data_IF_630588221383
#
_entry.id   IF_630588221383
#
_cell.length_a   1.000
_cell.length_b   1.000
_cell.length_c   1.000
_cell.angle_alpha   90.00
_cell.angle_beta   90.00
_cell.angle_gamma   90.00
#
_symmetry.space_group_name_H-M   'P 1'
#
loop_
_entity.id
_entity.type
_entity.pdbx_description
1 polymer ?
2 polymer ?
3 non-polymer ?
4 water ?
#
# COMPACT_ATOMS: atom_id res chain seq x y z
N UNK A 6 -13.30 -2.36 21.64
CA UNK A 6 -12.96 -2.58 20.19
C UNK A 6 -11.65 -1.89 19.78
N UNK A 7 -11.45 -0.65 20.26
CA UNK A 7 -10.31 0.19 19.85
C UNK A 7 -8.95 -0.49 20.05
N UNK A 8 -8.13 -0.48 18.99
CA UNK A 8 -6.87 -1.22 18.97
C UNK A 8 -5.74 -0.34 19.54
N UNK A 9 -5.05 -0.86 20.55
CA UNK A 9 -3.96 -0.16 21.24
C UNK A 9 -2.73 -1.09 21.34
N UNK A 10 -1.50 -0.52 21.46
CA UNK A 10 -0.38 -1.45 21.64
C UNK A 10 -0.48 -2.19 22.99
N UNK A 11 -0.18 -3.48 22.98
CA UNK A 11 -0.07 -4.25 24.24
C UNK A 11 1.05 -3.74 25.14
N UNK A 12 1.05 -4.16 26.42
CA UNK A 12 1.96 -3.62 27.46
C UNK A 12 3.41 -3.31 27.03
N UNK A 13 4.11 -4.32 26.51
CA UNK A 13 5.55 -4.22 26.18
C UNK A 13 5.81 -4.01 24.68
N UNK A 14 4.74 -3.77 23.94
CA UNK A 14 4.85 -3.71 22.48
C UNK A 14 5.41 -2.36 22.02
N UNK A 15 5.86 -2.31 20.75
CA UNK A 15 6.46 -1.10 20.23
C UNK A 15 5.39 -0.35 19.43
N UNK A 16 5.02 0.85 19.88
CA UNK A 16 3.90 1.57 19.28
C UNK A 16 4.27 2.12 17.89
N UNK A 17 3.28 2.21 17.01
CA UNK A 17 3.50 2.83 15.72
C UNK A 17 3.03 4.29 15.70
N UNK A 18 3.51 5.05 14.71
CA UNK A 18 3.02 6.43 14.53
C UNK A 18 1.49 6.46 14.30
N UNK A 19 1.00 5.47 13.56
CA UNK A 19 -0.45 5.36 13.27
C UNK A 19 -0.91 3.92 13.44
N UNK A 20 -2.20 3.73 13.70
CA UNK A 20 -2.79 2.41 13.48
C UNK A 20 -2.99 2.18 11.98
N UNK A 21 -2.90 0.93 11.54
CA UNK A 21 -3.12 0.61 10.13
C UNK A 21 -4.08 -0.55 9.98
N UNK A 22 -4.71 -0.63 8.80
CA UNK A 22 -5.67 -1.70 8.47
C UNK A 22 -5.25 -2.36 7.16
N UNK A 23 -5.20 -3.70 7.17
CA UNK A 23 -5.00 -4.50 5.95
C UNK A 23 -6.36 -4.72 5.29
N UNK A 24 -6.38 -4.63 3.97
CA UNK A 24 -7.59 -4.88 3.18
C UNK A 24 -7.19 -5.82 2.05
N UNK A 25 -8.18 -6.53 1.50
CA UNK A 25 -7.98 -7.47 0.42
C UNK A 25 -9.12 -7.31 -0.58
N UNK A 26 -8.78 -7.45 -1.85
CA UNK A 26 -9.80 -7.48 -2.89
C UNK A 26 -9.45 -8.47 -3.99
N UNK A 27 -10.50 -9.06 -4.57
CA UNK A 27 -10.34 -9.92 -5.75
C UNK A 27 -11.49 -9.57 -6.67
N UNK A 28 -11.18 -9.28 -7.92
CA UNK A 28 -12.23 -9.02 -8.91
C UNK A 28 -11.75 -9.47 -10.28
N UNK A 29 -12.47 -9.08 -11.34
CA UNK A 29 -12.00 -9.29 -12.71
C UNK A 29 -11.80 -7.93 -13.38
N UNK A 30 -10.94 -7.87 -14.41
CA UNK A 30 -10.71 -6.56 -15.05
C UNK A 30 -11.95 -6.10 -15.81
N UNK A 31 -12.17 -4.79 -15.87
CA UNK A 31 -13.15 -4.21 -16.78
C UNK A 31 -14.57 -4.14 -16.28
N UNK A 32 -14.78 -4.28 -14.96
CA UNK A 32 -16.12 -4.20 -14.39
C UNK A 32 -16.61 -2.77 -14.36
N UNK A 33 -17.88 -2.54 -14.77
CA UNK A 33 -18.48 -1.23 -14.60
C UNK A 33 -18.54 -0.98 -13.11
N UNK A 34 -17.81 0.03 -12.64
CA UNK A 34 -17.53 0.17 -11.22
C UNK A 34 -17.93 1.52 -10.66
N UNK A 35 -18.96 1.51 -9.82
CA UNK A 35 -19.34 2.69 -9.04
C UNK A 35 -18.61 2.67 -7.70
N UNK A 36 -18.81 3.73 -6.90
CA UNK A 36 -18.27 3.79 -5.54
C UNK A 36 -18.78 2.64 -4.70
N UNK A 37 -20.09 2.43 -4.72
CA UNK A 37 -20.72 1.43 -3.84
C UNK A 37 -20.30 0.02 -4.23
N UNK A 38 -20.21 -0.24 -5.53
CA UNK A 38 -19.77 -1.56 -5.97
C UNK A 38 -18.30 -1.82 -5.62
N UNK A 39 -17.44 -0.82 -5.82
CA UNK A 39 -16.03 -0.98 -5.48
C UNK A 39 -15.90 -1.32 -3.99
N UNK A 40 -16.60 -0.57 -3.15
CA UNK A 40 -16.54 -0.77 -1.69
C UNK A 40 -17.02 -2.15 -1.25
N UNK A 41 -17.93 -2.76 -2.02
CA UNK A 41 -18.42 -4.10 -1.68
C UNK A 41 -17.42 -5.23 -2.01
N UNK A 42 -16.50 -4.95 -2.92
CA UNK A 42 -15.52 -5.94 -3.33
C UNK A 42 -14.20 -5.92 -2.53
N UNK A 43 -14.06 -4.94 -1.64
CA UNK A 43 -12.89 -4.83 -0.80
C UNK A 43 -13.30 -5.18 0.63
N UNK A 44 -12.44 -5.89 1.34
CA UNK A 44 -12.72 -6.27 2.71
C UNK A 44 -11.56 -6.05 3.67
N UNK A 45 -11.91 -5.62 4.90
CA UNK A 45 -10.94 -5.46 5.96
C UNK A 45 -10.52 -6.79 6.52
N UNK A 46 -9.21 -6.96 6.68
CA UNK A 46 -8.61 -8.18 7.17
C UNK A 46 -8.30 -8.04 8.67
N UNK A 47 -7.79 -6.88 9.04
CA UNK A 47 -7.32 -6.70 10.40
C UNK A 47 -6.66 -5.36 10.63
N UNK A 48 -6.70 -4.90 11.88
CA UNK A 48 -6.17 -3.59 12.24
C UNK A 48 -5.15 -3.78 13.33
N UNK A 49 -4.05 -3.03 13.28
CA UNK A 49 -2.97 -3.18 14.28
C UNK A 49 -2.42 -1.84 14.74
N UNK A 50 -1.84 -1.84 15.95
CA UNK A 50 -1.37 -0.62 16.63
C UNK A 50 0.11 -0.68 17.03
N UNK A 51 0.69 -1.86 16.92
CA UNK A 51 2.09 -2.04 17.32
C UNK A 51 2.85 -2.83 16.27
N UNK A 52 4.17 -2.80 16.37
CA UNK A 52 5.03 -3.58 15.46
C UNK A 52 4.72 -5.07 15.64
N UNK A 53 4.56 -5.49 16.89
CA UNK A 53 4.32 -6.90 17.16
C UNK A 53 2.97 -7.33 16.60
N UNK A 54 1.95 -6.46 16.71
CA UNK A 54 0.63 -6.75 16.15
C UNK A 54 0.68 -6.84 14.62
N UNK A 55 1.45 -5.95 14.00
CA UNK A 55 1.73 -6.04 12.56
C UNK A 55 2.23 -7.44 12.17
N UNK A 56 3.28 -7.90 12.87
CA UNK A 56 3.90 -9.17 12.50
C UNK A 56 2.91 -10.31 12.73
N UNK A 57 2.08 -10.20 13.76
CA UNK A 57 1.05 -11.23 13.98
C UNK A 57 0.15 -11.45 12.77
N UNK A 58 -0.25 -10.38 12.08
CA UNK A 58 -1.00 -10.52 10.84
C UNK A 58 -0.08 -10.93 9.71
N UNK A 59 0.98 -10.16 9.54
CA UNK A 59 1.78 -10.26 8.32
C UNK A 59 2.47 -11.63 8.19
N UNK A 60 2.97 -12.16 9.31
CA UNK A 60 3.68 -13.47 9.28
C UNK A 60 2.74 -14.64 8.95
N UNK A 61 1.44 -14.39 9.04
CA UNK A 61 0.43 -15.42 8.73
C UNK A 61 -0.30 -15.17 7.42
N UNK A 62 0.10 -14.14 6.67
CA UNK A 62 -0.59 -13.80 5.46
C UNK A 62 0.05 -14.45 4.25
N UNK A 63 -0.77 -14.81 3.28
CA UNK A 63 -0.25 -15.25 2.00
C UNK A 63 0.57 -14.10 1.40
N UNK A 64 1.75 -14.41 0.86
CA UNK A 64 2.55 -13.38 0.18
C UNK A 64 1.87 -12.98 -1.13
N UNK A 65 1.94 -11.69 -1.50
CA UNK A 65 1.17 -11.26 -2.68
C UNK A 65 1.57 -12.07 -3.92
N UNK A 66 2.84 -12.45 -4.02
CA UNK A 66 3.34 -13.27 -5.13
C UNK A 66 2.69 -14.65 -5.23
N UNK A 67 1.98 -15.04 -4.18
CA UNK A 67 1.33 -16.35 -4.12
C UNK A 67 -0.18 -16.26 -4.30
N UNK A 68 -0.71 -15.04 -4.44
CA UNK A 68 -2.14 -14.82 -4.66
C UNK A 68 -2.52 -15.24 -6.08
N UNK A 69 -3.73 -15.76 -6.22
CA UNK A 69 -4.25 -16.08 -7.53
C UNK A 69 -5.25 -15.02 -7.95
N UNK A 70 -5.40 -14.87 -9.25
CA UNK A 70 -6.43 -14.00 -9.78
C UNK A 70 -5.99 -12.54 -9.75
N UNK A 71 -6.93 -11.69 -10.14
CA UNK A 71 -6.78 -10.22 -10.19
C UNK A 71 -7.11 -9.73 -8.78
N UNK A 72 -6.06 -9.62 -7.98
CA UNK A 72 -6.19 -9.54 -6.52
C UNK A 72 -5.25 -8.46 -5.99
N UNK A 73 -5.57 -7.92 -4.83
CA UNK A 73 -4.74 -6.84 -4.27
C UNK A 73 -4.75 -6.91 -2.74
N UNK A 74 -3.64 -6.47 -2.12
CA UNK A 74 -3.64 -6.17 -0.69
C UNK A 74 -3.50 -4.66 -0.58
N UNK A 75 -4.12 -4.07 0.43
CA UNK A 75 -4.00 -2.62 0.66
C UNK A 75 -3.64 -2.47 2.13
N UNK A 76 -2.75 -1.54 2.46
CA UNK A 76 -2.44 -1.33 3.86
C UNK A 76 -2.54 0.16 4.07
N UNK A 77 -3.59 0.59 4.76
CA UNK A 77 -3.86 2.02 4.88
C UNK A 77 -4.00 2.45 6.33
N UNK A 78 -3.67 3.72 6.61
CA UNK A 78 -3.91 4.27 7.95
C UNK A 78 -5.34 3.98 8.39
N UNK A 79 -5.51 3.61 9.66
CA UNK A 79 -6.87 3.34 10.18
C UNK A 79 -7.75 4.57 9.93
N UNK A 80 -8.95 4.34 9.42
CA UNK A 80 -9.90 5.42 9.13
C UNK A 80 -9.82 5.95 7.71
N UNK A 81 -8.83 5.51 6.95
CA UNK A 81 -8.78 5.82 5.52
C UNK A 81 -9.13 4.59 4.66
N UNK A 82 -10.24 4.68 3.94
CA UNK A 82 -10.60 3.62 2.99
C UNK A 82 -9.68 3.69 1.77
N UNK A 83 -9.28 2.53 1.22
CA UNK A 83 -8.42 2.56 0.00
C UNK A 83 -9.21 2.88 -1.27
N UNK A 84 -9.92 4.00 -1.21
CA UNK A 84 -10.74 4.47 -2.33
C UNK A 84 -10.53 5.96 -2.58
N UNK A 85 -10.58 6.34 -3.87
CA UNK A 85 -10.50 7.76 -4.31
C UNK A 85 -11.52 8.65 -3.59
N UNK A 86 -12.70 8.11 -3.32
CA UNK A 86 -13.82 8.85 -2.73
C UNK A 86 -13.60 9.24 -1.26
N UNK A 87 -12.65 8.58 -0.61
CA UNK A 87 -12.39 8.88 0.80
C UNK A 87 -11.87 10.31 0.92
N UNK A 88 -12.31 11.02 1.96
CA UNK A 88 -11.89 12.40 2.14
C UNK A 88 -10.38 12.58 2.16
N UNK A 89 -9.67 11.59 2.70
CA UNK A 89 -8.20 11.66 2.75
C UNK A 89 -7.56 11.51 1.38
N UNK A 90 -8.28 10.93 0.42
CA UNK A 90 -7.70 10.59 -0.89
C UNK A 90 -8.19 11.48 -2.03
N UNK A 91 -9.27 12.21 -1.78
CA UNK A 91 -9.96 12.95 -2.87
C UNK A 91 -9.04 13.90 -3.67
N UNK A 92 -8.11 14.58 -3.00
CA UNK A 92 -7.20 15.51 -3.70
C UNK A 92 -5.83 14.89 -3.96
N UNK A 93 -5.75 13.58 -3.76
CA UNK A 93 -4.48 12.89 -3.74
C UNK A 93 -4.10 12.17 -5.02
N UNK A 94 -3.15 11.28 -4.87
CA UNK A 94 -2.65 10.52 -6.01
C UNK A 94 -1.75 9.41 -5.53
N UNK A 95 -1.11 8.73 -6.48
CA UNK A 95 -0.28 7.58 -6.19
C UNK A 95 0.94 7.49 -7.11
N UNK A 96 2.05 7.04 -6.54
CA UNK A 96 3.20 6.55 -7.31
C UNK A 96 2.94 5.08 -7.59
N UNK A 97 3.09 4.69 -8.85
CA UNK A 97 2.99 3.29 -9.21
C UNK A 97 4.31 2.78 -9.79
N UNK A 98 4.60 1.52 -9.49
CA UNK A 98 5.75 0.82 -10.05
C UNK A 98 5.27 -0.50 -10.59
N UNK A 99 5.64 -0.78 -11.85
CA UNK A 99 5.20 -2.00 -12.52
C UNK A 99 6.38 -2.96 -12.51
N UNK A 100 6.12 -4.24 -12.16
CA UNK A 100 7.17 -5.23 -11.94
C UNK A 100 6.87 -6.51 -12.71
N UNK A 101 7.91 -7.13 -13.27
CA UNK A 101 7.76 -8.49 -13.79
C UNK A 101 7.43 -9.41 -12.62
N UNK A 102 6.86 -10.58 -12.91
CA UNK A 102 6.55 -11.56 -11.87
C UNK A 102 7.77 -11.99 -11.04
N UNK A 103 7.54 -12.26 -9.76
CA UNK A 103 8.57 -12.76 -8.86
C UNK A 103 9.19 -11.68 -7.99
N UNK A 104 8.85 -10.42 -8.23
CA UNK A 104 9.45 -9.32 -7.46
C UNK A 104 8.54 -8.67 -6.41
N UNK A 105 7.23 -8.79 -6.61
CA UNK A 105 6.24 -8.09 -5.77
C UNK A 105 6.31 -8.44 -4.27
N UNK A 106 6.57 -9.70 -3.91
CA UNK A 106 6.51 -10.07 -2.49
C UNK A 106 7.62 -9.34 -1.69
N UNK A 107 8.83 -9.35 -2.24
CA UNK A 107 9.94 -8.62 -1.60
C UNK A 107 9.74 -7.11 -1.61
N UNK A 108 9.26 -6.58 -2.73
CA UNK A 108 9.02 -5.14 -2.85
C UNK A 108 7.94 -4.69 -1.86
N UNK A 109 6.89 -5.50 -1.74
CA UNK A 109 5.78 -5.16 -0.84
C UNK A 109 6.29 -5.13 0.59
N UNK A 110 7.07 -6.12 0.98
CA UNK A 110 7.60 -6.13 2.34
C UNK A 110 8.46 -4.87 2.59
N UNK A 111 9.35 -4.55 1.66
CA UNK A 111 10.18 -3.35 1.84
C UNK A 111 9.37 -2.07 1.94
N UNK A 112 8.36 -1.96 1.08
CA UNK A 112 7.48 -0.81 1.04
C UNK A 112 6.74 -0.64 2.38
N UNK A 113 6.09 -1.69 2.85
CA UNK A 113 5.26 -1.54 4.05
C UNK A 113 6.11 -1.34 5.31
N UNK A 114 7.31 -1.95 5.37
CA UNK A 114 8.25 -1.68 6.49
C UNK A 114 8.75 -0.22 6.54
N UNK A 115 8.98 0.33 5.36
CA UNK A 115 9.38 1.73 5.21
C UNK A 115 8.22 2.64 5.64
N UNK A 116 7.02 2.31 5.15
CA UNK A 116 5.83 3.07 5.52
C UNK A 116 5.60 3.06 7.03
N UNK A 117 5.50 1.86 7.62
CA UNK A 117 5.25 1.73 9.07
C UNK A 117 6.33 2.38 9.93
N UNK A 118 7.58 2.26 9.51
CA UNK A 118 8.73 2.87 10.20
C UNK A 118 8.95 4.35 9.94
N UNK A 119 8.03 4.99 9.21
CA UNK A 119 8.03 6.46 9.02
C UNK A 119 9.27 6.97 8.29
N UNK A 120 9.68 6.22 7.27
CA UNK A 120 10.85 6.55 6.47
C UNK A 120 10.57 7.63 5.42
N UNK A 121 9.30 7.94 5.18
CA UNK A 121 8.95 8.88 4.11
C UNK A 121 9.14 10.36 4.50
N UNK A 122 8.89 10.66 5.77
CA UNK A 122 9.10 12.01 6.33
C UNK A 122 8.41 13.12 5.50
N UNK A 123 7.12 12.91 5.31
CA UNK A 123 6.25 13.85 4.61
C UNK A 123 5.06 14.20 5.53
N UNK A 124 5.31 14.26 6.85
CA UNK A 124 4.26 14.62 7.79
C UNK A 124 3.09 13.65 7.72
N UNK A 125 1.90 14.20 7.48
CA UNK A 125 0.64 13.42 7.52
C UNK A 125 0.25 12.89 6.13
N UNK A 126 1.12 13.08 5.15
CA UNK A 126 0.72 12.89 3.74
C UNK A 126 0.47 11.46 3.27
N UNK A 127 1.13 10.46 3.88
CA UNK A 127 0.93 9.10 3.39
C UNK A 127 -0.48 8.63 3.71
N UNK A 128 -1.15 8.02 2.74
CA UNK A 128 -2.45 7.41 3.04
C UNK A 128 -2.35 5.89 3.20
N UNK A 129 -1.61 5.25 2.31
CA UNK A 129 -1.50 3.79 2.35
C UNK A 129 -0.74 3.25 1.15
N UNK A 130 -0.62 1.92 1.07
CA UNK A 130 0.14 1.25 0.02
C UNK A 130 -0.74 0.12 -0.53
N UNK A 131 -0.52 -0.24 -1.79
CA UNK A 131 -1.27 -1.31 -2.45
C UNK A 131 -0.27 -2.19 -3.19
N UNK A 132 -0.54 -3.48 -3.18
CA UNK A 132 0.14 -4.37 -4.12
C UNK A 132 -0.95 -5.06 -4.93
N UNK A 133 -0.79 -5.00 -6.24
CA UNK A 133 -1.80 -5.51 -7.21
C UNK A 133 -1.18 -6.62 -8.05
N UNK A 134 -1.79 -7.81 -8.04
CA UNK A 134 -1.23 -8.93 -8.77
C UNK A 134 -2.08 -9.11 -10.02
N UNK A 135 -1.41 -9.15 -11.17
CA UNK A 135 -2.15 -9.14 -12.45
C UNK A 135 -1.62 -10.28 -13.34
N UNK A 136 -2.12 -10.38 -14.57
CA UNK A 136 -1.82 -11.54 -15.39
C UNK A 136 -0.32 -11.76 -15.66
N UNK A 137 0.36 -10.73 -16.16
CA UNK A 137 1.76 -10.90 -16.51
C UNK A 137 2.68 -9.88 -15.82
N UNK A 138 2.15 -9.22 -14.81
CA UNK A 138 2.95 -8.26 -14.03
C UNK A 138 2.25 -8.00 -12.72
N UNK A 139 3.00 -7.36 -11.81
CA UNK A 139 2.43 -6.90 -10.54
C UNK A 139 2.68 -5.39 -10.44
N UNK A 140 1.87 -4.69 -9.65
CA UNK A 140 2.04 -3.25 -9.50
C UNK A 140 2.07 -2.93 -8.01
N UNK A 141 3.00 -2.08 -7.61
CA UNK A 141 3.00 -1.64 -6.23
C UNK A 141 2.78 -0.14 -6.28
N UNK A 142 1.97 0.35 -5.34
CA UNK A 142 1.57 1.75 -5.33
C UNK A 142 1.66 2.30 -3.90
N UNK A 143 1.90 3.62 -3.81
CA UNK A 143 1.81 4.31 -2.53
C UNK A 143 0.99 5.58 -2.78
N UNK A 144 -0.04 5.76 -1.95
CA UNK A 144 -1.00 6.87 -2.07
C UNK A 144 -0.67 7.97 -1.11
N UNK A 145 -0.75 9.22 -1.55
CA UNK A 145 -0.67 10.36 -0.62
C UNK A 145 -1.83 11.35 -0.77
N UNK A 146 -1.96 12.24 0.21
CA UNK A 146 -3.16 13.09 0.36
C UNK A 146 -3.28 14.18 -0.68
N UNK A 147 -2.17 14.86 -0.99
CA UNK A 147 -2.21 16.08 -1.80
C UNK A 147 -1.35 15.88 -3.04
N UNK A 148 -2.02 15.60 -4.15
CA UNK A 148 -1.32 15.40 -5.43
C UNK A 148 -0.53 16.63 -5.92
N UNK A 149 -1.01 17.82 -5.59
CA UNK A 149 -0.36 19.09 -6.02
C UNK A 149 0.89 19.45 -5.23
N UNK A 150 1.15 18.72 -4.14
CA UNK A 150 2.29 19.03 -3.29
C UNK A 150 3.58 18.42 -3.88
N UNK A 151 4.28 19.22 -4.69
CA UNK A 151 5.45 18.74 -5.42
C UNK A 151 6.61 18.32 -4.52
N UNK A 152 6.83 19.05 -3.41
CA UNK A 152 7.85 18.66 -2.43
C UNK A 152 7.55 17.27 -1.87
N UNK A 153 6.29 17.05 -1.52
CA UNK A 153 5.87 15.75 -1.00
C UNK A 153 6.01 14.65 -2.05
N UNK A 154 5.49 14.84 -3.25
CA UNK A 154 5.52 13.76 -4.22
C UNK A 154 6.97 13.43 -4.62
N UNK A 155 7.83 14.46 -4.67
CA UNK A 155 9.24 14.22 -4.97
C UNK A 155 9.94 13.42 -3.85
N UNK A 156 9.68 13.79 -2.61
CA UNK A 156 10.24 13.11 -1.43
C UNK A 156 9.82 11.61 -1.42
N UNK A 157 8.55 11.36 -1.72
CA UNK A 157 8.04 10.00 -1.82
C UNK A 157 8.76 9.22 -2.93
N UNK A 158 8.89 9.80 -4.11
CA UNK A 158 9.58 9.14 -5.22
C UNK A 158 11.01 8.75 -4.80
N UNK A 159 11.74 9.72 -4.23
CA UNK A 159 13.12 9.44 -3.81
C UNK A 159 13.16 8.36 -2.72
N UNK A 160 12.21 8.37 -1.79
CA UNK A 160 12.21 7.38 -0.72
C UNK A 160 12.00 5.98 -1.31
N UNK A 161 11.08 5.85 -2.26
CA UNK A 161 10.89 4.56 -2.94
C UNK A 161 12.19 4.06 -3.56
N UNK A 162 12.93 4.95 -4.24
CA UNK A 162 14.22 4.57 -4.80
C UNK A 162 15.23 4.09 -3.74
N UNK A 163 15.16 4.73 -2.57
CA UNK A 163 16.02 4.38 -1.44
C UNK A 163 15.72 3.05 -0.77
N UNK A 164 14.43 2.69 -0.68
CA UNK A 164 14.04 1.51 0.12
C UNK A 164 13.71 0.26 -0.71
N UNK A 165 13.54 0.45 -2.01
CA UNK A 165 13.20 -0.66 -2.90
C UNK A 165 14.39 -1.00 -3.80
N UNK A 166 14.56 -2.29 -4.04
CA UNK A 166 15.59 -2.75 -4.98
C UNK A 166 14.89 -3.02 -6.28
N UNK A 167 14.92 -2.04 -7.18
CA UNK A 167 14.19 -2.10 -8.45
C UNK A 167 15.10 -2.54 -9.61
N UNK A 168 14.55 -3.30 -10.57
CA UNK A 168 15.36 -3.63 -11.76
C UNK A 168 15.80 -2.37 -12.48
N UNK A 169 16.96 -2.42 -13.18
CA UNK A 169 17.31 -1.26 -13.99
C UNK A 169 16.19 -0.90 -14.99
N UNK A 170 15.98 0.39 -15.21
CA UNK A 170 15.02 0.86 -16.21
C UNK A 170 13.56 0.72 -15.72
N UNK A 171 13.40 0.67 -14.39
CA UNK A 171 12.07 0.66 -13.80
C UNK A 171 11.46 2.06 -13.85
N UNK A 172 10.33 2.14 -14.55
CA UNK A 172 9.59 3.37 -14.71
C UNK A 172 8.78 3.59 -13.42
N UNK A 173 8.77 4.80 -12.90
CA UNK A 173 7.82 5.12 -11.86
C UNK A 173 6.88 6.13 -12.46
N UNK A 174 5.61 6.01 -12.14
CA UNK A 174 4.61 6.93 -12.69
C UNK A 174 3.75 7.48 -11.56
N UNK A 175 3.48 8.78 -11.61
CA UNK A 175 2.56 9.40 -10.62
C UNK A 175 1.22 9.66 -11.32
N UNK A 176 0.12 9.21 -10.70
CA UNK A 176 -1.23 9.37 -11.23
C UNK A 176 -2.11 10.08 -10.18
N UNK A 177 -2.62 11.26 -10.50
CA UNK A 177 -3.60 11.90 -9.62
C UNK A 177 -4.91 11.15 -9.70
N UNK A 178 -5.59 11.00 -8.56
CA UNK A 178 -6.81 10.22 -8.54
C UNK A 178 -7.88 10.87 -9.43
N UNK A 179 -7.91 12.20 -9.45
CA UNK A 179 -8.83 12.88 -10.38
C UNK A 179 -8.55 12.60 -11.87
N UNK A 180 -7.28 12.45 -12.24
CA UNK A 180 -6.91 12.00 -13.60
C UNK A 180 -7.34 10.55 -13.84
N UNK A 181 -7.20 9.71 -12.82
CA UNK A 181 -7.60 8.30 -12.85
C UNK A 181 -9.10 8.13 -13.09
N UNK A 182 -9.89 8.98 -12.43
CA UNK A 182 -11.35 8.93 -12.54
C UNK A 182 -11.84 9.16 -13.98
N UNK A 183 -11.22 10.12 -14.67
CA UNK A 183 -11.66 10.56 -16.00
C UNK A 183 -10.94 9.86 -17.17
N UNK A 184 -10.01 8.98 -16.82
CA UNK A 184 -9.27 8.19 -17.79
C UNK A 184 -10.16 7.07 -18.35
N UNK A 185 -10.16 6.88 -19.69
CA UNK A 185 -10.80 5.70 -20.30
C UNK A 185 -10.11 4.40 -19.92
N UNK A 189 -5.66 -1.03 -29.43
CA UNK A 189 -6.65 -1.40 -30.44
C UNK A 189 -7.76 -2.24 -29.84
N UNK A 190 -7.52 -3.56 -29.72
CA UNK A 190 -8.49 -4.47 -29.10
C UNK A 190 -8.71 -4.15 -27.61
N UNK A 191 -9.84 -4.60 -27.06
CA UNK A 191 -10.10 -4.47 -25.63
C UNK A 191 -9.13 -5.36 -24.86
N UNK A 192 -8.68 -4.87 -23.70
CA UNK A 192 -7.76 -5.61 -22.84
C UNK A 192 -8.48 -6.76 -22.14
N UNK A 193 -8.16 -7.99 -22.53
CA UNK A 193 -8.94 -9.13 -22.08
C UNK A 193 -8.39 -9.86 -20.86
N UNK A 194 -7.08 -9.86 -20.71
CA UNK A 194 -6.43 -10.62 -19.64
C UNK A 194 -5.56 -9.71 -18.81
N UNK A 195 -5.94 -9.49 -17.56
CA UNK A 195 -5.20 -8.59 -16.69
C UNK A 195 -5.59 -8.89 -15.25
N UNK B 1 7.99 12.26 16.06
CA UNK B 1 7.49 11.10 15.23
C UNK B 1 8.17 9.80 15.70
N UNK B 2 7.42 8.69 15.69
CA UNK B 2 7.97 7.39 16.02
C UNK B 2 8.56 6.75 14.75
N UNK B 3 9.88 6.63 14.74
CA UNK B 3 10.58 6.18 13.54
C UNK B 3 11.28 4.86 13.83
N UNK B 4 11.15 3.88 12.93
CA UNK B 4 11.89 2.61 13.08
C UNK B 4 12.67 2.28 11.81
N UNK B 5 13.93 1.88 11.96
CA UNK B 5 14.69 1.41 10.79
C UNK B 5 14.24 0.00 10.42
N UNK B 6 14.54 -0.42 9.19
CA UNK B 6 14.14 -1.76 8.73
C UNK B 6 14.66 -2.88 9.65
N UNK B 7 15.93 -2.81 10.01
CA UNK B 7 16.56 -3.82 10.86
C UNK B 7 15.79 -4.00 12.18
N UNK B 8 15.41 -2.89 12.82
CA UNK B 8 14.69 -2.95 14.08
C UNK B 8 13.36 -3.66 13.92
N UNK B 9 12.61 -3.25 12.89
CA UNK B 9 11.34 -3.88 12.57
C UNK B 9 11.48 -5.41 12.39
N UNK B 10 12.47 -5.84 11.63
CA UNK B 10 12.73 -7.27 11.41
C UNK B 10 13.07 -8.01 12.71
N UNK B 11 13.84 -7.34 13.57
CA UNK B 11 14.19 -7.88 14.88
C UNK B 11 12.98 -8.14 15.77
N UNK B 12 11.89 -7.37 15.60
CA UNK B 12 10.65 -7.55 16.35
C UNK B 12 9.76 -8.71 15.88
N UNK B 13 10.08 -9.30 14.74
CA UNK B 13 9.33 -10.40 14.13
C UNK B 13 9.33 -11.62 15.05
N UNK B 14 10.37 -11.76 15.86
CA UNK B 14 10.53 -12.96 16.66
C UNK B 14 10.08 -12.81 18.10
N UNK B 15 9.38 -11.72 18.39
CA UNK B 15 8.71 -11.51 19.68
C UNK B 15 7.20 -11.29 19.51
N UNK B 16 6.43 -11.76 20.52
CA UNK B 16 4.99 -11.51 20.57
C UNK B 16 4.66 -10.16 21.24
#
# INVERSE_FOLDING_TARGET
>A
GPLHMKAVVPGPAEHPLQYNYTFWYSRRTPGRPTSSQSYEQNIKQIGTFASVEQFWRFYSHMVRPGDLTGHSDFHLFKEGIKPMWEDDANKNGGKWIIRLRKGLASRCWENLILAMLGEQFMVGEEICGAVVSVRFQEDIISIWNKTASDQATTARIRDTLRRVLNLPPNTIMEYKTHTDSIKMPGRLGPQRLLF
>B
RIIYDRKFLMECRNSPV
#
